data_IF_125296430816
#
_entry.id   IF_125296430816
#
_cell.length_a   1.000
_cell.length_b   1.000
_cell.length_c   1.000
_cell.angle_alpha   90.00
_cell.angle_beta   90.00
_cell.angle_gamma   90.00
#
_symmetry.space_group_name_H-M   'P 1'
#
loop_
_entity.id
_entity.type
_entity.pdbx_description
1 polymer ?
#
# COMPACT_ATOMS: atom_id res chain seq x y z
N UNK A 1 -5.93 -10.35 8.06
CA UNK A 1 -4.99 -10.27 8.78
C UNK A 1 -4.48 -8.65 8.92
N UNK A 2 -4.83 -8.46 7.53
CA UNK A 2 -3.75 -6.63 8.11
C UNK A 2 -4.33 -5.71 8.54
N UNK A 3 -4.30 -4.55 8.98
CA UNK A 3 -4.52 -3.37 10.01
C UNK A 3 -6.41 -3.74 9.92
N UNK A 4 -6.50 -3.51 8.66
CA UNK A 4 -8.53 -3.19 8.97
C UNK A 4 -8.64 -4.67 9.61
N UNK A 5 -8.69 -6.05 9.54
CA UNK A 5 -9.07 -6.61 9.97
C UNK A 5 -8.43 -7.25 11.39
N UNK A 6 -7.04 -6.79 12.10
CA UNK A 6 -7.07 -6.93 13.40
C UNK A 6 -7.86 -5.77 14.16
N UNK A 7 -8.07 -4.69 13.41
CA UNK A 7 -8.87 -4.02 14.34
C UNK A 7 -10.47 -4.21 14.73
N UNK A 8 -10.84 -4.60 13.49
CA UNK A 8 -12.04 -5.69 13.82
C UNK A 8 -12.00 -6.75 14.62
N UNK A 9 -11.54 -7.53 14.66
CA UNK A 9 -11.01 -8.40 15.23
C UNK A 9 -11.34 -8.33 17.09
N UNK A 10 -10.54 -7.21 17.37
CA UNK A 10 -10.35 -6.25 18.88
C UNK A 10 -11.25 -5.77 18.81
N UNK A 11 -11.79 -5.24 18.36
CA UNK A 11 -13.10 -4.37 18.57
C UNK A 11 -14.32 -4.98 18.56
N UNK A 12 -14.97 -5.98 17.72
CA UNK A 12 -15.88 -7.22 18.00
C UNK A 12 -15.44 -8.19 19.29
N UNK A 13 -13.91 -8.69 19.97
CA UNK A 13 -13.69 -9.52 20.91
C UNK A 13 -14.65 -8.52 21.83
N UNK A 14 -14.08 -6.80 22.18
CA UNK A 14 -14.31 -6.12 23.39
C UNK A 14 -15.80 -5.97 23.14
N UNK A 15 -16.48 -6.17 22.04
CA UNK A 15 -18.33 -6.31 22.60
C UNK A 15 -19.00 -7.52 22.61
N UNK A 16 -17.59 -8.88 22.77
CA UNK A 16 -17.93 -10.51 23.65
C UNK A 16 -18.40 -10.72 22.48
N UNK A 17 -18.08 -10.53 20.82
CA UNK A 17 -18.06 -11.67 20.18
C UNK A 17 -16.63 -12.96 19.92
N UNK A 18 -17.51 -14.03 19.65
CA UNK A 18 -15.89 -14.94 19.33
C UNK A 18 -15.83 -14.72 17.85
N UNK A 19 -14.07 -14.48 17.21
CA UNK A 19 -13.66 -14.04 16.58
C UNK A 19 -12.78 -15.29 15.70
N UNK A 20 -12.81 -15.48 14.50
CA UNK A 20 -11.43 -15.93 13.47
C UNK A 20 -11.47 -14.99 12.79
N UNK A 21 -9.63 -15.17 12.83
CA UNK A 21 -9.03 -14.28 12.00
C UNK A 21 -8.56 -15.03 11.18
N UNK A 22 -8.92 -14.75 9.99
CA UNK A 22 -7.91 -15.35 8.69
C UNK A 22 -7.14 -14.35 8.04
N UNK A 23 -5.90 -15.23 7.98
CA UNK A 23 -4.86 -14.72 7.26
C UNK A 23 -3.96 -15.39 6.14
N UNK A 24 -3.35 -15.55 5.18
CA UNK A 24 -3.25 -16.27 4.07
C UNK A 24 -1.47 -16.32 4.35
N UNK A 25 -0.90 -15.13 4.93
CA UNK A 25 -0.12 -15.05 4.67
C UNK A 25 0.79 -16.22 6.32
N UNK A 26 1.83 -16.11 6.67
CA UNK A 26 2.41 -16.62 7.89
C UNK A 26 2.72 -15.58 9.01
N UNK A 27 2.05 -14.33 8.58
CA UNK A 27 2.42 -13.52 9.43
C UNK A 27 1.07 -12.36 9.48
N UNK A 28 0.72 -11.48 10.79
CA UNK A 28 -0.32 -10.03 10.30
C UNK A 28 0.52 -9.30 9.73
N UNK A 29 -0.60 -8.43 9.49
CA UNK A 29 -0.06 -6.86 9.07
C UNK A 29 -0.14 -7.06 7.88
N UNK A 30 -0.68 -7.46 6.76
CA UNK A 30 -0.98 -7.27 5.57
C UNK A 30 0.16 -6.43 4.29
N UNK A 31 -0.25 -5.90 3.88
CA UNK A 31 0.71 -4.53 2.74
C UNK A 31 0.87 -3.78 3.88
N UNK A 32 0.24 -3.76 5.01
CA UNK A 32 1.38 -2.13 6.07
C UNK A 32 2.54 -2.92 6.66
N UNK A 33 3.13 -3.62 6.39
CA UNK A 33 4.32 -4.40 6.65
C UNK A 33 5.29 -3.64 5.70
N UNK A 34 4.79 -3.66 4.30
CA UNK A 34 5.78 -3.32 3.53
C UNK A 34 5.25 -1.53 3.27
N UNK A 35 4.25 -0.78 3.91
CA UNK A 35 4.23 0.79 4.31
C UNK A 35 5.28 0.97 5.29
N UNK A 36 5.30 0.11 6.12
CA UNK A 36 6.48 0.43 7.24
C UNK A 36 7.29 0.35 7.53
N UNK A 37 8.03 -0.49 5.84
CA UNK A 37 9.55 -0.68 5.74
C UNK A 37 10.51 0.19 5.47
N UNK A 38 10.33 1.39 5.08
CA UNK A 38 11.23 2.32 5.22
C UNK A 38 11.54 2.85 6.67
N UNK A 39 12.93 3.14 6.77
CA UNK A 39 13.94 3.08 7.51
C UNK A 39 13.27 4.15 9.13
N UNK A 40 12.66 5.04 8.03
CA UNK A 40 11.99 6.37 8.95
C UNK A 40 11.01 5.80 9.83
N UNK A 41 10.26 4.65 9.30
CA UNK A 41 8.78 4.50 9.46
C UNK A 41 8.93 3.63 10.88
N UNK A 42 9.69 4.02 11.84
CA UNK A 42 9.23 2.79 13.56
C UNK A 42 8.80 3.00 13.62
N UNK A 43 7.44 4.02 13.86
CA UNK A 43 6.29 4.35 14.56
C UNK A 43 5.18 2.78 14.02
N UNK A 44 5.00 3.05 12.71
CA UNK A 44 4.66 1.96 11.66
C UNK A 44 5.01 0.91 12.06
N UNK A 45 5.86 0.44 12.44
CA UNK A 45 6.51 -1.29 13.13
C UNK A 45 6.09 -1.16 13.97
N UNK A 46 6.27 -0.37 15.31
CA UNK A 46 5.63 -0.04 16.46
C UNK A 46 4.02 -0.51 16.22
N UNK A 47 3.30 -0.11 15.31
CA UNK A 47 1.76 -0.13 15.49
C UNK A 47 1.74 -1.78 14.97
N UNK A 48 2.25 -2.20 13.93
CA UNK A 48 2.21 -3.96 13.97
C UNK A 48 2.41 -4.92 15.06
N UNK A 49 3.57 -4.26 15.81
CA UNK A 49 3.58 -5.02 16.89
C UNK A 49 2.71 -4.96 17.67
N UNK A 50 2.42 -3.89 18.10
CA UNK A 50 1.35 -3.46 19.15
C UNK A 50 -0.13 -4.19 18.73
N UNK A 51 -0.65 -4.24 17.74
CA UNK A 51 -2.07 -4.94 17.43
C UNK A 51 -1.48 -6.44 17.51
N UNK A 52 -0.61 -6.87 17.26
CA UNK A 52 0.02 -8.77 17.31
C UNK A 52 -0.28 -8.94 18.64
N UNK A 53 0.12 -7.75 19.70
CA UNK A 53 0.57 -7.59 21.44
C UNK A 53 -1.06 -7.71 21.68
N UNK A 54 -1.87 -6.93 21.35
CA UNK A 54 -3.28 -6.93 21.62
C UNK A 54 -4.28 -7.41 21.10
N UNK A 55 -4.38 -8.26 20.45
CA UNK A 55 -5.09 -9.34 19.63
C UNK A 55 -5.01 -10.72 20.66
N UNK A 56 -3.38 -11.04 21.10
CA UNK A 56 -3.23 -12.23 22.49
C UNK A 56 -3.88 -11.88 23.62
N UNK A 57 -4.25 -10.60 23.98
CA UNK A 57 -5.45 -10.60 25.61
C UNK A 57 -6.86 -11.10 25.39
N UNK A 58 -7.10 -10.89 24.50
CA UNK A 58 -8.46 -11.85 23.92
C UNK A 58 -8.45 -12.95 23.50
N UNK A 59 -8.78 -14.03 24.05
CA UNK A 59 -8.97 -15.69 23.82
C UNK A 59 -10.08 -16.22 23.20
N UNK A 60 -11.04 -14.87 22.89
CA UNK A 60 -12.15 -15.01 22.06
C UNK A 60 -11.59 -15.19 20.80
N UNK A 61 -10.47 -14.46 20.08
CA UNK A 61 -9.86 -13.95 19.46
C UNK A 61 -8.85 -14.99 18.79
N UNK A 62 -9.56 -16.03 17.33
CA UNK A 62 -8.64 -17.13 17.06
C UNK A 62 -8.03 -16.82 15.90
N UNK A 63 -6.68 -16.94 15.29
CA UNK A 63 -6.02 -16.50 14.95
C UNK A 63 -5.45 -17.88 13.89
N UNK A 64 -6.04 -17.48 12.64
CA UNK A 64 -5.46 -18.73 11.98
C UNK A 64 -4.90 -18.31 10.34
N UNK A 65 -2.84 -18.39 10.72
CA UNK A 65 -2.24 -17.90 9.31
C UNK A 65 -2.55 -19.43 8.51
N UNK A 66 -1.29 -18.59 7.34
CA UNK A 66 -1.48 -19.55 6.07
C UNK A 66 -2.87 -20.02 5.60
N UNK A 67 -3.37 -19.37 6.17
CA UNK A 67 -5.26 -20.01 5.56
C UNK A 67 -5.94 -18.85 5.03
N UNK A 68 -5.92 -18.98 3.48
CA UNK A 68 -6.47 -18.47 2.58
C UNK A 68 -7.77 -18.54 2.71
N UNK A 69 -8.21 -18.01 2.36
CA UNK A 69 -10.04 -17.92 2.05
C UNK A 69 -10.51 -17.34 0.78
N UNK A 70 -10.43 -18.36 -0.13
CA UNK A 70 -11.08 -17.53 -1.45
C UNK A 70 -12.55 -17.24 -1.83
N UNK A 71 -13.29 -17.79 -1.07
CA UNK A 71 -14.73 -16.88 -0.75
C UNK A 71 -16.11 -17.26 0.48
N UNK A 72 -16.30 -16.36 0.65
CA UNK A 72 -16.79 -15.87 1.68
C UNK A 72 -17.62 -17.62 2.04
N UNK A 73 -18.22 -18.24 1.31
CA UNK A 73 -19.13 -19.45 1.22
C UNK A 73 -18.39 -20.40 2.22
N UNK A 74 -16.94 -20.36 2.22
CA UNK A 74 -15.99 -21.34 3.08
C UNK A 74 -16.09 -21.23 4.51
N UNK A 75 -16.65 -20.10 4.81
CA UNK A 75 -16.82 -19.56 6.34
C UNK A 75 -17.88 -19.56 6.55
N UNK A 76 -18.16 -20.14 8.12
CA UNK A 76 -19.65 -20.02 8.59
C UNK A 76 -19.30 -19.23 9.82
N UNK A 77 -20.31 -18.92 9.71
CA UNK A 77 -20.37 -17.51 11.12
C UNK A 77 -21.65 -16.63 10.74
N UNK A 78 -22.20 -15.82 11.78
CA UNK A 78 -23.64 -14.79 11.87
C UNK A 78 -23.08 -14.20 11.35
N UNK A 79 -22.17 -13.10 11.43
CA UNK A 79 -21.62 -11.93 9.95
C UNK A 79 -20.13 -12.39 9.90
N UNK A 80 -19.53 -12.04 8.46
CA UNK A 80 -18.42 -12.08 8.11
C UNK A 80 -17.71 -10.76 7.86
N UNK A 81 -16.81 -10.26 8.05
CA UNK A 81 -16.20 -9.26 7.47
C UNK A 81 -14.87 -9.42 6.86
N UNK A 82 -15.02 -8.64 5.74
CA UNK A 82 -14.20 -8.90 4.39
C UNK A 82 -13.20 -8.01 4.53
N UNK A 83 -12.06 -7.85 4.78
CA UNK A 83 -10.97 -7.29 5.01
C UNK A 83 -9.67 -7.26 4.51
N UNK A 84 -9.66 -8.17 2.71
CA UNK A 84 -9.03 -8.50 2.02
C UNK A 84 -7.79 -7.36 1.29
N UNK A 85 -8.51 -6.40 1.72
CA UNK A 85 -7.29 -5.29 1.30
C UNK A 85 -7.23 -4.89 -0.02
N UNK A 86 -6.18 -4.79 -0.94
CA UNK A 86 -5.87 -3.69 -2.49
C UNK A 86 -4.93 -4.72 -2.80
N UNK A 87 -4.66 -5.15 -4.46
CA UNK A 87 -3.83 -5.15 -5.08
C UNK A 87 -3.45 -4.12 -6.07
N UNK A 88 -1.42 -4.06 -5.86
CA UNK A 88 -0.79 -3.23 -7.03
C UNK A 88 -1.50 -2.85 -8.53
N UNK A 89 -1.97 -1.71 -8.86
CA UNK A 89 -1.89 -1.75 -10.45
C UNK A 89 -1.08 -1.69 -10.85
N UNK A 90 -1.35 -2.18 -12.56
CA UNK A 90 0.00 -2.19 -13.22
C UNK A 90 -0.70 -0.93 -14.55
N UNK A 91 0.37 -0.35 -15.50
CA UNK A 91 -0.14 0.16 -16.42
C UNK A 91 0.18 -0.46 -17.61
N UNK A 92 -0.85 -0.13 -18.40
CA UNK A 92 -1.01 -1.38 -19.66
C UNK A 92 0.12 -0.72 -20.83
N UNK A 93 1.40 -0.55 -20.51
CA UNK A 93 2.48 -0.47 -21.23
C UNK A 93 3.10 -1.29 -21.91
N UNK A 94 4.10 -1.43 -22.65
CA UNK A 94 5.02 -2.27 -23.34
C UNK A 94 5.68 -2.93 -22.33
N UNK A 95 6.91 -3.39 -21.87
CA UNK A 95 7.65 -3.84 -20.81
C UNK A 95 7.21 -3.47 -19.17
N UNK A 96 6.02 -3.44 -19.02
CA UNK A 96 5.58 -3.50 -17.37
C UNK A 96 5.80 -4.25 -16.96
N UNK A 97 6.04 -5.44 -17.12
CA UNK A 97 5.86 -6.88 -16.57
C UNK A 97 7.74 -7.17 -15.81
N UNK A 98 8.45 -6.20 -16.74
CA UNK A 98 9.91 -5.82 -15.84
C UNK A 98 10.21 -5.28 -14.52
N UNK A 99 8.97 -4.50 -14.41
CA UNK A 99 9.17 -3.02 -13.49
C UNK A 99 8.54 -3.83 -12.12
N UNK A 100 9.79 -3.58 -11.04
CA UNK A 100 9.16 -4.05 -10.10
C UNK A 100 8.03 -3.49 -9.07
N UNK A 101 6.89 -3.89 -8.90
CA UNK A 101 6.00 -3.38 -7.74
C UNK A 101 6.25 -3.09 -6.48
N UNK A 102 6.06 -2.16 -6.12
CA UNK A 102 6.81 -0.82 -5.01
C UNK A 102 6.36 -2.17 -3.79
N UNK A 103 5.92 -2.77 -3.33
CA UNK A 103 5.27 -4.03 -2.35
C UNK A 103 6.68 -4.53 -2.46
N UNK A 104 6.89 -5.25 -3.40
CA UNK A 104 8.06 -6.10 -3.67
C UNK A 104 9.48 -5.33 -3.26
N UNK A 105 9.80 -4.14 -3.55
CA UNK A 105 10.74 -3.46 -2.92
C UNK A 105 10.86 -3.09 -1.80
N UNK A 106 9.70 -2.53 -1.32
CA UNK A 106 9.74 -2.89 0.23
C UNK A 106 9.81 -3.54 1.18
N UNK A 107 9.58 -4.67 0.65
CA UNK A 107 9.78 -6.40 1.08
C UNK A 107 10.93 -6.95 1.19
N UNK A 108 11.98 -6.18 0.71
CA UNK A 108 13.28 -6.26 0.32
C UNK A 108 13.67 -7.81 -0.46
N UNK A 109 11.80 -7.88 -1.14
CA UNK A 109 12.23 -9.26 -2.39
C UNK A 109 13.13 -8.92 -3.26
N UNK A 110 13.43 -7.46 -3.76
CA UNK A 110 13.96 -7.34 -5.27
C UNK A 110 15.14 -6.03 -4.43
N UNK A 111 16.13 -5.99 -5.32
CA UNK A 111 17.26 -4.89 -4.74
C UNK A 111 17.59 -4.52 -6.20
N UNK A 112 17.85 -2.99 -5.89
CA UNK A 112 17.92 -1.97 -7.45
C UNK A 112 19.54 -1.59 -7.15
N UNK A 113 19.65 -1.16 -8.34
CA UNK A 113 20.87 -0.37 -8.89
C UNK A 113 20.54 0.88 -8.30
N UNK A 114 21.63 1.46 -8.56
CA UNK A 114 21.82 3.03 -8.46
C UNK A 114 21.06 3.94 -8.80
N UNK A 115 20.50 3.86 -10.31
CA UNK A 115 19.67 4.70 -10.81
C UNK A 115 18.12 4.54 -10.70
N UNK A 116 17.21 4.72 -10.40
CA UNK A 116 15.85 4.28 -10.05
C UNK A 116 14.83 4.77 -10.38
N UNK A 117 14.22 4.31 -11.66
CA UNK A 117 12.94 5.35 -11.76
C UNK A 117 11.56 4.88 -11.17
N UNK A 118 11.15 5.36 -10.66
CA UNK A 118 9.85 5.35 -10.08
C UNK A 118 8.58 6.16 -10.89
N UNK A 119 7.79 4.64 -11.19
CA UNK A 119 6.61 5.50 -11.85
C UNK A 119 5.25 5.65 -10.67
N UNK A 120 4.94 7.05 -11.20
CA UNK A 120 4.04 7.33 -9.62
C UNK A 120 4.44 8.42 -8.42
N UNK A 121 4.29 9.49 -8.20
CA UNK A 121 4.54 10.53 -7.59
C UNK A 121 3.37 10.28 -6.52
N UNK A 122 2.39 9.61 -6.29
CA UNK A 122 1.50 9.59 -4.94
C UNK A 122 2.87 9.39 -3.87
N UNK A 123 1.94 9.08 -2.82
CA UNK A 123 2.46 9.17 -1.31
C UNK A 123 3.47 7.85 -1.38
N UNK A 124 3.30 7.08 -1.83
CA UNK A 124 4.49 5.56 -1.66
C UNK A 124 5.49 5.57 -2.43
N UNK A 125 5.41 6.40 -3.64
CA UNK A 125 6.33 6.42 -4.80
C UNK A 125 7.36 7.64 -4.02
N UNK A 126 6.71 8.72 -3.52
CA UNK A 126 7.52 10.03 -2.60
C UNK A 126 8.31 9.12 -1.97
N UNK A 127 7.84 8.25 -0.92
CA UNK A 127 8.63 8.03 0.27
C UNK A 127 9.41 6.46 -0.20
N UNK A 128 9.26 5.90 -1.15
CA UNK A 128 10.32 5.34 -2.02
C UNK A 128 11.62 5.92 -2.63
N UNK A 129 11.11 6.97 -3.13
CA UNK A 129 12.15 7.67 -3.95
C UNK A 129 13.26 8.31 -2.50
N UNK A 130 12.89 8.82 -1.41
CA UNK A 130 12.87 9.51 -0.34
C UNK A 130 14.29 8.52 0.40
N UNK A 131 14.00 7.17 0.29
CA UNK A 131 14.33 6.24 0.90
C UNK A 131 15.68 6.07 0.05
N UNK A 132 15.21 5.37 -1.00
CA UNK A 132 16.53 5.64 -1.79
C UNK A 132 17.66 6.66 -2.46
N UNK A 133 17.23 7.76 -1.90
CA UNK A 133 17.70 9.25 -1.59
C UNK A 133 19.24 8.89 -0.83
N UNK A 134 18.10 8.51 0.85
CA UNK A 134 18.99 8.41 2.11
C UNK A 134 19.60 7.08 1.87
N UNK A 135 19.78 6.19 0.97
CA UNK A 135 20.69 4.88 0.77
C UNK A 135 21.61 5.02 -0.11
N UNK A 136 21.61 6.75 -0.65
CA UNK A 136 22.73 7.18 -1.40
C UNK A 136 22.80 6.90 -3.13
N UNK A 137 21.16 6.56 -3.56
CA UNK A 137 21.15 6.55 -4.73
C UNK A 137 20.47 7.16 -5.25
N UNK A 138 20.04 6.81 -6.59
CA UNK A 138 19.53 8.10 -7.85
C UNK A 138 18.19 7.95 -8.40
N UNK A 139 17.21 8.57 -7.32
CA UNK A 139 15.60 8.17 -7.72
C UNK A 139 15.58 9.36 -8.66
N UNK A 140 14.72 9.43 -9.77
CA UNK A 140 13.94 10.11 -10.35
C UNK A 140 12.56 10.02 -10.27
N UNK A 141 11.26 10.36 -10.03
CA UNK A 141 10.05 10.36 -10.07
C UNK A 141 9.41 11.08 -11.75
N UNK A 142 8.77 9.95 -12.37
CA UNK A 142 7.70 10.15 -13.21
C UNK A 142 6.59 9.76 -12.46
N UNK A 143 5.54 11.24 -13.21
CA UNK A 143 4.12 11.80 -12.57
C UNK A 143 2.94 12.31 -13.65
N UNK A 144 2.18 11.71 -13.80
CA UNK A 144 1.19 12.10 -14.53
C UNK A 144 0.47 13.40 -14.46
N UNK A 145 0.34 13.61 -13.33
CA UNK A 145 -0.23 14.52 -12.39
C UNK A 145 0.19 16.01 -12.51
N UNK A 146 -0.07 17.18 -12.38
CA UNK A 146 1.12 18.56 -12.26
C UNK A 146 1.40 18.78 -11.00
N UNK A 147 0.93 17.68 -9.65
CA UNK A 147 1.92 18.20 -8.79
C UNK A 147 2.14 16.13 -7.72
N UNK A 148 2.92 16.52 -6.94
CA UNK A 148 3.03 14.97 -6.22
C UNK A 148 1.90 15.10 -5.07
N UNK A 149 1.94 13.85 -4.80
CA UNK A 149 0.92 13.36 -3.56
C UNK A 149 -0.24 14.51 -3.73
N UNK A 150 -1.12 14.12 -4.72
CA UNK A 150 -2.12 15.05 -4.95
C UNK A 150 -3.38 14.10 -4.12
N UNK A 151 -3.29 13.43 -2.91
CA UNK A 151 -4.16 12.42 -2.72
C UNK A 151 -5.10 12.90 -1.73
N UNK A 152 -6.34 13.18 -1.41
CA UNK A 152 -6.54 14.18 -0.55
C UNK A 152 -6.76 13.35 0.93
N UNK A 153 -6.96 14.14 2.13
CA UNK A 153 -6.41 13.90 3.70
C UNK A 153 -4.98 12.93 3.90
N UNK A 154 -4.18 13.70 3.59
CA UNK A 154 -2.60 13.16 3.74
C UNK A 154 -2.46 14.20 4.66
N UNK A 155 -1.75 14.01 5.70
CA UNK A 155 -0.50 15.05 6.65
C UNK A 155 -0.07 15.95 5.48
N UNK A 156 -0.78 17.30 5.53
CA UNK A 156 0.34 18.29 4.90
C UNK A 156 1.56 18.70 5.21
N UNK A 157 1.99 18.53 6.50
CA UNK A 157 3.39 18.47 7.21
C UNK A 157 4.39 17.40 6.16
N UNK A 158 4.00 16.28 6.27
CA UNK A 158 4.44 15.21 5.63
C UNK A 158 4.36 15.50 4.19
N UNK A 159 3.34 15.74 3.15
CA UNK A 159 3.70 16.11 1.78
C UNK A 159 4.43 17.44 1.29
N UNK A 160 4.51 17.96 2.10
CA UNK A 160 5.00 19.84 2.01
C UNK A 160 6.69 19.33 2.30
N UNK A 161 7.16 18.54 3.09
CA UNK A 161 8.27 17.97 3.54
C UNK A 161 8.91 17.21 2.28
N UNK A 162 8.38 16.34 2.02
CA UNK A 162 9.00 15.46 0.92
C UNK A 162 8.92 16.27 -0.42
N UNK A 163 8.04 17.51 -0.83
CA UNK A 163 8.27 18.41 -2.27
C UNK A 163 9.69 19.19 -1.76
N UNK A 164 9.55 19.56 -0.74
CA UNK A 164 11.01 20.69 -0.57
C UNK A 164 12.03 19.82 -0.65
N UNK A 165 12.03 18.56 0.18
CA UNK A 165 13.08 17.46 0.02
C UNK A 165 13.70 17.74 -1.49
N UNK A 166 12.50 16.95 -2.33
CA UNK A 166 12.93 16.69 -3.36
C UNK A 166 13.85 18.14 -4.42
N UNK A 167 12.94 19.42 -4.69
CA UNK A 167 13.67 20.63 -4.34
C UNK A 167 14.47 20.82 -4.19
N UNK A 168 15.30 20.58 -2.87
CA UNK A 168 15.76 21.01 -2.16
C UNK A 168 17.67 20.48 -2.40
N UNK A 169 17.05 18.68 -2.59
CA UNK A 169 18.72 18.07 -2.83
C UNK A 169 18.15 17.54 -4.21
N UNK A 170 17.39 18.75 -5.34
CA UNK A 170 17.65 18.66 -6.84
C UNK A 170 17.43 17.06 -7.57
N UNK A 171 16.26 16.42 -7.08
CA UNK A 171 15.70 15.13 -7.07
C UNK A 171 15.13 15.20 -8.43
N UNK A 172 15.26 14.31 -9.57
CA UNK A 172 14.39 14.53 -10.78
C UNK A 172 13.14 14.31 -10.66
N UNK A 173 12.17 15.01 -10.84
CA UNK A 173 10.37 15.05 -11.04
C UNK A 173 10.12 15.69 -11.94
N UNK A 174 9.69 14.69 -12.58
CA UNK A 174 8.62 14.77 -14.24
C UNK A 174 7.17 14.50 -14.00
N UNK A 175 6.71 15.61 -14.19
CA UNK A 175 5.42 16.27 -13.45
C UNK A 175 4.81 15.85 -15.19
N UNK A 176 3.27 15.68 -15.21
CA UNK A 176 2.40 16.36 -16.04
C UNK A 176 3.17 15.21 -17.64
N UNK A 177 3.84 14.07 -16.70
CA UNK A 177 4.77 13.13 -17.90
C UNK A 177 3.88 11.61 -17.46
N UNK A 178 3.89 11.00 -18.82
CA UNK A 178 3.50 9.68 -18.63
C UNK A 178 4.27 8.69 -19.66
N UNK A 179 4.62 7.51 -19.06
CA UNK A 179 5.17 6.42 -19.28
C UNK A 179 4.53 5.89 -20.51
N UNK A 180 5.37 5.53 -21.46
CA UNK A 180 4.91 5.10 -23.10
C UNK A 180 5.17 3.52 -23.29
N UNK A 181 6.71 3.41 -22.71
CA UNK A 181 7.32 1.66 -22.69
C UNK A 181 8.24 1.80 -21.62
N UNK A 182 8.46 0.32 -21.43
CA UNK A 182 9.68 0.60 -20.24
C UNK A 182 10.39 -0.44 -21.07
N UNK A 183 11.87 -0.19 -20.50
CA UNK A 183 12.88 -0.56 -21.35
C UNK A 183 13.90 -1.24 -20.82
N UNK A 184 14.94 -2.52 -20.85
CA UNK A 184 15.82 -3.07 -19.67
C UNK A 184 17.21 -1.50 -19.43
N UNK A 185 17.07 -0.49 -19.97
CA UNK A 185 18.34 0.40 -19.38
C UNK A 185 17.31 1.87 -19.08
N UNK A 186 16.26 2.00 -18.74
CA UNK A 186 15.10 2.73 -18.19
C UNK A 186 13.46 3.04 -18.96
N UNK A 187 13.11 4.21 -19.18
CA UNK A 187 11.82 4.06 -19.31
C UNK A 187 11.15 5.70 -20.85
N UNK A 188 10.98 4.94 -21.81
CA UNK A 188 10.30 6.21 -22.41
C UNK A 188 9.38 6.68 -22.15
N UNK A 189 8.93 8.30 -21.82
CA UNK A 189 7.87 9.01 -21.38
C UNK A 189 7.53 10.08 -22.33
N UNK A 190 6.21 10.93 -21.87
CA UNK A 190 6.17 11.75 -22.81
C UNK A 190 5.33 12.80 -22.27
N UNK A 191 5.66 13.53 -22.25
CA UNK A 191 5.33 15.19 -21.36
C UNK A 191 4.19 15.59 -22.00
N UNK A 192 3.62 16.54 -21.29
CA UNK A 192 2.80 17.70 -21.87
C UNK A 192 2.53 18.13 -22.63
N UNK A 193 3.49 18.19 -23.32
CA UNK A 193 3.88 19.22 -24.71
C UNK A 193 3.24 18.22 -26.02
N UNK A 194 3.46 16.92 -26.10
CA UNK A 194 3.83 15.89 -26.89
C UNK A 194 5.17 14.97 -27.17
N UNK A 195 6.24 15.72 -26.24
CA UNK A 195 7.47 15.53 -26.75
C UNK A 195 8.03 14.25 -25.42
N UNK A 196 8.60 12.92 -26.63
CA UNK A 196 8.65 12.21 -26.36
C UNK A 196 10.67 11.92 -25.88
N UNK A 197 10.59 11.12 -24.71
CA UNK A 197 12.13 11.35 -24.24
C UNK A 197 12.83 10.18 -23.54
N UNK A 198 13.78 9.53 -23.19
CA UNK A 198 14.69 8.43 -22.36
C UNK A 198 14.79 9.20 -21.32
N UNK A 199 14.08 8.53 -20.18
CA UNK A 199 14.51 8.60 -19.00
C UNK A 199 15.70 7.23 -18.47
N UNK A 200 17.34 7.10 -18.98
CA UNK A 200 17.69 6.13 -18.35
C UNK A 200 17.43 5.92 -16.77
N UNK A 201 17.84 4.37 -16.34
CA UNK A 201 17.99 3.71 -15.18
C UNK A 201 18.24 2.52 -15.08
N UNK A 202 18.49 1.76 -14.15
CA UNK A 202 19.21 0.60 -13.69
C UNK A 202 18.10 -0.44 -13.37
N UNK A 203 17.14 0.38 -12.34
CA UNK A 203 15.34 -0.70 -12.56
C UNK A 203 14.43 0.46 -12.68
N UNK A 204 13.16 -0.13 -12.78
CA UNK A 204 11.84 1.10 -12.56
C UNK A 204 11.19 -0.04 -11.41
N UNK A 205 10.65 0.99 -10.59
CA UNK A 205 9.83 0.32 -9.60
C UNK A 205 8.24 0.94 -9.74
N UNK A 206 7.08 0.61 -10.20
CA UNK A 206 5.98 0.88 -10.51
C UNK A 206 5.11 1.05 -9.24
N UNK A 207 4.57 2.11 -8.81
CA UNK A 207 3.59 2.63 -7.36
C UNK A 207 2.14 3.58 -7.77
N UNK A 208 1.90 2.87 -9.10
CA UNK A 208 0.79 3.49 -9.40
C UNK A 208 -0.52 3.82 -8.46
N UNK A 209 -0.48 2.62 -7.44
CA UNK A 209 -1.49 3.34 -6.60
C UNK A 209 -2.12 1.92 -6.54
N UNK A 210 -3.50 1.46 -6.26
CA UNK A 210 -4.13 0.18 -5.79
C UNK A 210 -5.75 0.21 -6.23
N UNK A 211 -6.29 -1.36 -6.84
CA UNK A 211 -7.58 -1.82 -6.61
C UNK A 211 -7.94 -2.43 -5.94
N UNK A 212 -9.06 -2.28 -5.45
CA UNK A 212 -10.20 -2.85 -4.08
C UNK A 212 -10.32 -4.36 -4.63
N UNK A 213 -9.71 -5.47 -4.05
CA UNK A 213 -9.85 -6.80 -4.21
C UNK A 213 -11.22 -7.42 -2.67
N UNK A 214 -12.29 -7.13 -2.91
CA UNK A 214 -13.16 -7.68 -1.79
C UNK A 214 -13.45 -8.83 -2.47
N UNK A 215 -13.77 -10.17 -1.40
CA UNK A 215 -14.23 -11.47 -2.10
C UNK A 215 -15.82 -11.73 -2.05
N UNK A 216 -16.44 -10.42 -1.52
CA UNK A 216 -17.81 -10.36 -2.11
C UNK A 216 -18.15 -9.34 -1.98
N UNK A 217 -19.16 -9.03 -2.56
CA UNK A 217 -20.02 -7.96 -2.23
C UNK A 217 -20.75 -7.76 -0.53
N UNK A 218 -21.14 -6.37 -0.25
CA UNK A 218 -22.10 -6.25 1.19
C UNK A 218 -22.98 -6.80 0.61
N UNK A 219 -23.48 -7.13 1.81
CA UNK A 219 -24.92 -7.61 1.82
C UNK A 219 -25.49 -7.99 3.60
N UNK A 220 -26.25 -8.41 4.28
CA UNK A 220 -26.70 -8.36 5.59
C UNK A 220 -25.99 -8.35 6.87
N UNK A 221 -25.21 -9.78 6.13
CA UNK A 221 -24.37 -10.34 7.23
C UNK A 221 -23.00 -10.41 6.54
N UNK A 222 -22.65 -9.71 5.59
CA UNK A 222 -20.95 -9.67 5.06
C UNK A 222 -20.69 -7.78 4.87
N UNK A 223 -19.47 -7.76 5.55
CA UNK A 223 -19.33 -6.40 5.70
C UNK A 223 -17.75 -6.22 4.63
N UNK A 224 -17.75 -5.29 4.16
CA UNK A 224 -16.29 -5.08 3.45
C UNK A 224 -15.92 -3.76 3.99
N UNK A 225 -14.60 -4.16 4.50
CA UNK A 225 -14.05 -2.75 4.90
C UNK A 225 -12.52 -2.85 4.56
N UNK A 226 -12.33 -1.28 4.70
CA UNK A 226 -10.39 -1.05 4.32
C UNK A 226 -10.21 -0.82 2.82
N UNK A 227 -9.46 -1.19 2.50
CA UNK A 227 -8.95 -0.78 1.17
C UNK A 227 -9.55 -1.67 0.30
N UNK A 228 -10.40 -2.99 0.77
CA UNK A 228 -11.41 -4.21 -0.05
C UNK A 228 -12.88 -3.36 -0.34
N UNK A 229 -13.03 -2.18 0.70
CA UNK A 229 -14.13 -1.80 0.06
C UNK A 229 -13.60 -0.49 -0.72
N UNK A 230 -12.94 0.56 -0.43
CA UNK A 230 -12.37 1.45 -1.46
C UNK A 230 -10.77 2.10 -0.21
N UNK A 231 -9.69 1.54 -1.55
CA UNK A 231 -8.21 2.53 -1.06
C UNK A 231 -8.09 3.66 -0.66
N UNK A 232 -7.66 3.87 0.84
CA UNK A 232 -7.55 4.73 1.23
C UNK A 232 -6.40 5.25 2.14
N UNK A 233 -6.02 5.48 3.73
CA UNK A 233 -4.93 5.36 4.28
C UNK A 233 -5.44 5.11 5.56
N UNK A 234 -4.32 4.94 6.48
CA UNK A 234 -4.28 4.37 7.77
C UNK A 234 -5.67 4.59 8.77
N UNK A 235 -5.80 6.20 8.81
CA UNK A 235 -7.42 6.48 9.50
C UNK A 235 -8.32 5.62 9.23
N UNK A 236 -8.67 6.15 7.56
CA UNK A 236 -9.83 5.34 7.37
C UNK A 236 -10.31 4.28 7.41
N UNK A 237 -8.80 3.26 7.19
CA UNK A 237 -9.02 1.81 7.41
C UNK A 237 -9.14 1.40 8.62
N UNK A 238 -8.74 2.17 9.83
CA UNK A 238 -8.92 1.82 10.88
C UNK A 238 -10.51 1.94 11.81
N UNK A 239 -10.63 3.13 11.41
CA UNK A 239 -12.14 3.96 11.46
C UNK A 239 -13.30 3.26 10.81
N UNK A 240 -12.80 2.71 9.61
CA UNK A 240 -14.36 2.22 9.06
C UNK A 240 -14.70 0.48 9.49
N UNK A 241 -13.52 -0.08 9.83
CA UNK A 241 -13.53 -1.51 10.67
C UNK A 241 -14.24 -0.76 11.92
N UNK A 242 -13.65 -0.26 13.17
CA UNK A 242 -14.61 0.68 14.38
C UNK A 242 -15.75 0.61 13.85
N UNK A 243 -16.22 1.38 12.67
CA UNK A 243 -17.69 2.31 12.67
C UNK A 243 -18.45 0.84 11.81
N UNK A 244 -18.22 -0.46 11.66
CA UNK A 244 -18.66 -1.54 11.12
C UNK A 244 -19.02 -2.59 12.37
N UNK A 245 -17.79 -2.90 12.74
CA UNK A 245 -17.76 -3.68 14.41
C UNK A 245 -18.80 -3.05 15.64
N UNK A 246 -18.58 -1.35 15.00
CA UNK A 246 -19.88 -0.98 16.63
C UNK A 246 -21.37 -1.08 16.40
N UNK A 247 -21.62 -1.51 15.27
CA UNK A 247 -23.34 -2.09 15.00
C UNK A 247 -23.68 -3.39 14.66
N UNK A 248 -22.09 -4.44 14.86
CA UNK A 248 -22.57 -5.50 15.30
C UNK A 248 -22.80 -6.20 16.44
#
# INVERSE_FOLDING_TARGET
GGIGGMEAAIVCAKRGHAVTLYEKADKLGGVFIAAAAPSYKEKDRDLIAWYEREIQKYPSIKVELNSEIKSVNQVKADEIIVATGAKARKIPVKGAETAIEAVDFLLGKKEVGQNVTIIGGGLTGCEIAYELYLQGKNPTIVEMMDDLIVTKGVCLANTSYLRDFFETNKVPVHLETGVTEILEDGVMVKDKSGKEFKIDADNVIMSVGYTPTPLAEKSKHVHVIGDAAKVGNLRTVIWGAWDVCMKL
#
